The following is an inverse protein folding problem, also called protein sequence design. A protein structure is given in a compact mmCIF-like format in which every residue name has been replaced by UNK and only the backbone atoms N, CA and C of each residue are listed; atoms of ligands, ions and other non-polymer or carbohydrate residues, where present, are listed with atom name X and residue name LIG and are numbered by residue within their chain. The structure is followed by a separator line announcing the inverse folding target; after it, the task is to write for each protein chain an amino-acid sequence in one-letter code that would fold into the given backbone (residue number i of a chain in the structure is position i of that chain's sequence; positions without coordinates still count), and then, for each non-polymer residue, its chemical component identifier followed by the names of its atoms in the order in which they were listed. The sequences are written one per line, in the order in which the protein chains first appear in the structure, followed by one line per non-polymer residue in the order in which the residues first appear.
data_IF_322374963847
#
_entry.id   IF_322374963847
#
_cell.length_a   1.000
_cell.length_b   1.000
_cell.length_c   1.000
_cell.angle_alpha   90.00
_cell.angle_beta   90.00
_cell.angle_gamma   90.00
#
_symmetry.space_group_name_H-M   'P 1'
#
loop_
_entity.id
_entity.type
_entity.pdbx_description
1 polymer ?
#
# COMPACT_ATOMS: atom_id res chain seq x y z
N UNK A 1 45.70 -10.66 14.43
CA UNK A 1 44.26 -10.70 14.34
C UNK A 1 43.91 -11.00 13.32
N UNK A 2 43.18 -12.06 13.14
CA UNK A 2 42.42 -12.77 11.67
C UNK A 2 41.91 -12.08 11.07
N UNK A 3 41.74 -11.78 9.61
CA UNK A 3 40.54 -11.19 9.15
C UNK A 3 40.07 -12.18 8.46
N UNK A 4 38.86 -12.63 9.00
CA UNK A 4 38.59 -13.41 8.58
C UNK A 4 37.65 -13.16 7.13
N UNK A 5 37.38 -13.68 5.96
CA UNK A 5 36.84 -13.16 4.21
C UNK A 5 35.47 -13.31 5.06
N UNK A 6 34.64 -12.03 4.01
CA UNK A 6 33.20 -11.88 4.03
C UNK A 6 33.13 -13.32 3.15
N UNK A 7 32.17 -14.30 3.60
CA UNK A 7 31.17 -15.09 2.85
C UNK A 7 30.58 -14.57 1.56
N UNK A 8 30.87 -15.47 0.87
CA UNK A 8 29.91 -14.78 -0.89
C UNK A 8 28.52 -15.18 -0.32
N UNK A 9 28.02 -15.31 0.41
CA UNK A 9 26.13 -15.43 0.68
C UNK A 9 25.51 -14.18 1.19
N UNK A 10 26.03 -13.32 0.96
CA UNK A 10 24.96 -12.05 1.06
C UNK A 10 24.39 -11.68 -0.40
N UNK A 11 23.60 -12.25 -0.99
CA UNK A 11 22.42 -12.18 -1.84
C UNK A 11 21.65 -11.37 -0.82
N UNK A 12 21.62 -9.99 -1.20
CA UNK A 12 20.78 -8.87 -0.84
C UNK A 12 19.62 -9.34 -0.65
N UNK A 13 18.87 -10.09 0.36
CA UNK A 13 17.88 -10.54 1.11
C UNK A 13 16.58 -9.75 0.91
N UNK A 14 16.19 -9.96 -0.18
CA UNK A 14 14.86 -9.14 -0.59
C UNK A 14 13.73 -9.13 0.68
N UNK A 15 13.46 -8.10 1.10
CA UNK A 15 12.56 -7.69 2.04
C UNK A 15 11.40 -8.85 2.05
N UNK A 16 11.33 -9.41 3.31
CA UNK A 16 10.02 -10.71 3.18
C UNK A 16 8.48 -9.17 3.78
N UNK A 17 7.82 -9.46 2.47
CA UNK A 17 6.54 -8.75 2.79
C UNK A 17 5.42 -9.81 3.06
N UNK A 18 4.75 -9.59 4.04
CA UNK A 18 3.53 -10.60 4.58
C UNK A 18 2.53 -10.46 3.32
N UNK A 19 1.78 -11.55 3.55
CA UNK A 19 1.15 -11.89 2.18
C UNK A 19 -0.37 -11.45 2.82
N UNK A 20 -0.81 -11.68 4.21
CA UNK A 20 -1.50 -11.11 4.70
C UNK A 20 -1.29 -9.80 5.11
N UNK A 21 -2.87 -9.06 5.20
CA UNK A 21 -2.78 -7.35 5.22
C UNK A 21 -2.93 -7.54 6.86
N UNK A 22 -2.43 -6.58 7.69
CA UNK A 22 -2.73 -6.10 9.14
C UNK A 22 -3.99 -5.49 9.07
N UNK A 23 -4.12 -5.90 10.55
CA UNK A 23 -5.69 -4.98 10.82
C UNK A 23 -5.95 -4.06 10.45
N UNK A 24 -4.96 -2.88 10.34
CA UNK A 24 -5.17 -1.41 10.21
C UNK A 24 -4.92 -1.56 8.45
N UNK A 25 -3.99 -2.26 8.12
CA UNK A 25 -4.49 -1.89 6.61
C UNK A 25 -5.58 -2.99 5.98
N UNK A 26 -6.02 -3.78 6.41
CA UNK A 26 -7.42 -3.92 5.57
C UNK A 26 -8.07 -3.28 6.44
N UNK A 27 -8.32 -2.66 7.59
CA UNK A 27 -9.61 -1.05 7.34
C UNK A 27 -9.58 0.08 6.59
N UNK A 28 -8.12 0.47 6.40
CA UNK A 28 -7.38 1.30 5.03
C UNK A 28 -8.09 0.54 4.06
N UNK A 29 -7.65 -0.32 3.39
CA UNK A 29 -8.52 -0.72 2.51
C UNK A 29 -9.73 -0.77 2.25
N UNK A 30 -10.43 -1.34 3.10
CA UNK A 30 -11.77 -1.13 3.42
C UNK A 30 -12.66 0.12 3.24
N UNK A 31 -12.17 1.29 4.02
CA UNK A 31 -12.73 2.62 3.73
C UNK A 31 -12.16 3.54 2.81
N UNK A 32 -11.54 2.86 2.08
CA UNK A 32 -10.99 3.32 0.78
C UNK A 32 -12.24 3.78 -0.59
N UNK A 33 -13.32 3.03 -0.25
CA UNK A 33 -15.06 3.21 -0.48
C UNK A 33 -15.42 4.81 -0.60
N UNK A 34 -14.65 5.08 0.56
CA UNK A 34 -15.51 6.35 0.54
C UNK A 34 -14.55 7.38 0.52
N UNK A 35 -14.73 8.33 -0.58
CA UNK A 35 -13.66 9.52 -0.90
C UNK A 35 -12.90 10.02 0.04
N UNK A 36 -14.01 10.48 1.28
CA UNK A 36 -13.40 10.96 2.33
C UNK A 36 -12.31 10.48 3.42
N UNK A 37 -12.71 8.87 3.14
CA UNK A 37 -11.49 7.90 4.26
C UNK A 37 -10.50 7.33 3.54
N UNK A 38 -10.54 7.84 2.60
CA UNK A 38 -9.53 7.17 1.39
C UNK A 38 -8.41 7.46 2.09
N UNK A 39 -7.51 6.49 1.72
CA UNK A 39 -6.12 6.19 2.28
C UNK A 39 -4.77 6.14 1.20
N UNK A 40 -5.28 7.25 0.37
CA UNK A 40 -4.09 8.13 -0.89
C UNK A 40 -3.37 8.82 -0.13
N UNK A 41 -2.31 8.93 -0.67
CA UNK A 41 -1.78 10.54 -0.47
C UNK A 41 -0.67 10.27 -1.76
N UNK A 42 -0.25 11.75 -2.62
CA UNK A 42 -0.18 11.79 -3.49
C UNK A 42 1.00 12.98 -2.81
N UNK A 43 2.43 12.93 -3.90
CA UNK A 43 3.62 13.76 -3.59
C UNK A 43 3.54 14.36 -5.20
N UNK A 44 4.63 15.74 -5.15
CA UNK A 44 4.63 16.21 -6.52
C UNK A 44 6.12 17.00 -5.99
N UNK A 45 7.03 16.44 -7.06
CA UNK A 45 8.23 16.57 -7.15
C UNK A 45 8.29 17.52 -8.33
N UNK A 46 8.89 18.73 -7.96
CA UNK A 46 9.62 19.80 -9.25
C UNK A 46 10.94 19.36 -9.70
N UNK A 47 11.06 19.08 -10.91
CA UNK A 47 12.44 18.99 -11.20
C UNK A 47 12.77 20.09 -12.15
N UNK A 48 14.61 20.00 -11.97
CA UNK A 48 15.41 21.17 -12.97
C UNK A 48 15.05 21.22 -14.43
N UNK A 49 14.88 19.79 -14.47
CA UNK A 49 14.64 19.36 -16.12
C UNK A 49 13.46 17.81 -16.23
N UNK A 50 12.81 17.89 -17.48
CA UNK A 50 11.85 16.87 -17.57
C UNK A 50 13.07 15.03 -17.50
N UNK A 51 12.02 14.03 -16.85
CA UNK A 51 12.41 13.03 -16.93
C UNK A 51 13.01 12.38 -18.24
N UNK A 52 14.12 11.54 -18.45
CA UNK A 52 14.02 10.54 -19.42
C UNK A 52 12.42 9.67 -19.02
N UNK A 53 11.66 9.49 -19.95
CA UNK A 53 10.79 8.68 -19.38
C UNK A 53 10.90 7.18 -19.49
N UNK A 54 12.01 7.01 -20.67
CA UNK A 54 12.35 5.55 -20.85
C UNK A 54 13.33 4.83 -19.82
N UNK A 55 14.11 5.93 -18.96
CA UNK A 55 15.35 5.35 -18.44
C UNK A 55 14.26 5.16 -16.83
N UNK A 56 13.13 6.56 -16.79
CA UNK A 56 12.11 6.16 -15.51
C UNK A 56 11.50 4.97 -15.64
N UNK A 57 11.09 5.00 -16.26
CA UNK A 57 10.08 3.39 -16.62
C UNK A 57 11.09 2.28 -16.39
N UNK A 58 12.41 1.85 -17.28
CA UNK A 58 13.28 0.83 -16.37
C UNK A 58 13.25 0.69 -15.22
N UNK A 59 13.56 2.31 -14.43
CA UNK A 59 13.60 2.07 -13.04
C UNK A 59 12.99 1.16 -12.37
N UNK A 60 11.35 1.86 -12.38
CA UNK A 60 10.57 1.27 -12.00
C UNK A 60 10.13 -0.21 -12.65
N UNK A 61 10.73 -0.53 -13.70
CA UNK A 61 10.28 -1.83 -13.91
C UNK A 61 11.08 -2.57 -12.73
N UNK A 62 12.43 -2.56 -12.73
CA UNK A 62 13.45 -2.85 -12.09
C UNK A 62 12.45 -2.75 -10.52
N UNK A 63 12.70 -1.57 -9.88
CA UNK A 63 11.87 -1.92 -8.10
C UNK A 63 10.53 -2.32 -8.44
N UNK A 64 10.11 -2.97 -9.04
CA UNK A 64 8.79 -3.68 -9.08
C UNK A 64 9.19 -5.36 -8.88
N UNK A 65 10.32 -5.74 -9.43
CA UNK A 65 11.20 -6.68 -8.79
C UNK A 65 11.84 -7.10 -7.76
N UNK A 66 12.46 -5.90 -7.22
CA UNK A 66 13.23 -6.13 -5.93
C UNK A 66 11.65 -5.89 -4.62
N UNK A 67 10.83 -4.96 -5.13
CA UNK A 67 9.60 -4.95 -4.08
C UNK A 67 8.72 -5.65 -4.55
N UNK A 68 8.12 -6.71 -4.40
CA UNK A 68 7.25 -7.70 -4.64
C UNK A 68 5.90 -6.97 -5.02
N UNK A 69 5.22 -6.33 -3.73
CA UNK A 69 4.69 -5.43 -3.26
C UNK A 69 3.97 -4.60 -4.06
N UNK A 70 4.60 -4.19 -5.29
CA UNK A 70 4.23 -3.41 -6.28
C UNK A 70 4.00 -4.08 -7.95
N UNK A 71 3.69 -5.34 -7.74
CA UNK A 71 3.42 -6.41 -8.82
C UNK A 71 1.49 -7.12 -7.89
N UNK A 72 1.60 -6.55 -7.04
CA UNK A 72 0.64 -7.23 -5.97
C UNK A 72 -0.54 -6.21 -5.75
N UNK A 73 -1.82 -7.44 -5.71
CA UNK A 73 -3.53 -6.34 -5.94
C UNK A 73 -3.76 -7.36 -4.15
N UNK A 74 -4.95 -6.71 -3.79
CA UNK A 74 -5.84 -6.78 -2.47
C UNK A 74 -6.78 -7.78 -2.84
N UNK A 75 -6.83 -9.02 -2.30
CA UNK A 75 -8.05 -9.99 -2.37
C UNK A 75 -8.44 -10.03 -1.50
N UNK A 76 -9.95 -9.30 -1.55
CA UNK A 76 -10.84 -9.31 -0.25
C UNK A 76 -11.34 -11.04 0.33
N UNK A 77 -11.50 -11.54 1.42
CA UNK A 77 -12.08 -11.75 1.96
C UNK A 77 -13.16 -12.78 2.01
N UNK A 78 -14.31 -13.51 1.86
CA UNK A 78 -15.42 -13.69 1.78
C UNK A 78 -16.02 -13.07 2.53
N UNK A 79 -17.35 -12.39 2.18
CA UNK A 79 -17.61 -11.85 3.27
C UNK A 79 -17.17 -11.29 4.89
N UNK A 80 -16.13 -10.59 4.09
CA UNK A 80 -15.18 -9.74 5.07
C UNK A 80 -14.96 -10.36 6.52
N UNK A 81 -14.82 -12.22 6.38
CA UNK A 81 -14.81 -12.49 7.52
C UNK A 81 -13.53 -13.22 7.92
N UNK A 82 -12.35 -12.14 7.28
CA UNK A 82 -10.60 -12.02 7.48
C UNK A 82 -10.34 -10.53 7.37
N UNK A 83 -9.00 -10.89 7.45
CA UNK A 83 -7.99 -10.03 7.34
C UNK A 83 -8.19 -10.11 5.44
N UNK A 84 -8.22 -9.43 4.46
CA UNK A 84 -7.25 -9.06 3.21
C UNK A 84 -5.75 -9.41 2.82
N UNK A 85 -5.97 -10.32 1.65
CA UNK A 85 -4.51 -10.60 1.43
C UNK A 85 -3.97 -10.30 0.36
N UNK A 86 -3.06 -9.74 0.05
CA UNK A 86 -2.12 -9.41 -1.09
C UNK A 86 -1.91 -10.74 -1.78
N UNK A 87 -1.98 -10.34 -3.41
CA UNK A 87 -1.76 -11.57 -3.89
C UNK A 87 -1.12 -11.20 -5.50
N UNK A 88 -0.52 -12.02 -6.28
CA UNK A 88 0.15 -11.12 -7.12
C UNK A 88 -1.05 -11.24 -8.17
N UNK A 89 -1.16 -10.25 -9.17
CA UNK A 89 -1.90 -9.69 -10.16
C UNK A 89 -0.58 -10.24 -11.66
N UNK A 90 -1.97 -11.52 -11.84
CA UNK A 90 -1.30 -12.23 -13.07
C UNK A 90 -1.21 -11.00 -14.88
N UNK A 91 -1.84 -10.02 -14.43
CA UNK A 91 -2.31 -8.91 -15.59
C UNK A 91 -1.43 -7.59 -15.20
N UNK A 92 -0.58 -7.72 -14.42
CA UNK A 92 0.43 -6.48 -14.33
C UNK A 92 0.83 -5.89 -15.01
N UNK A 93 0.54 -4.70 -15.42
CA UNK A 93 1.48 -3.38 -16.72
C UNK A 93 2.06 -2.55 -16.13
N UNK A 94 3.06 -2.25 -16.10
CA UNK A 94 3.83 -1.38 -15.88
C UNK A 94 3.59 -0.06 -16.69
N UNK A 95 3.17 0.02 -17.68
CA UNK A 95 2.35 0.86 -18.35
C UNK A 95 1.04 1.62 -18.01
N UNK A 96 0.12 0.97 -17.46
CA UNK A 96 -0.59 1.44 -16.24
C UNK A 96 -0.36 1.99 -15.45
N UNK A 97 0.48 1.80 -14.37
CA UNK A 97 1.24 2.33 -13.66
C UNK A 97 2.19 3.69 -13.45
N UNK A 98 2.72 3.77 -14.83
CA UNK A 98 3.59 4.43 -15.43
C UNK A 98 3.59 5.60 -16.52
N UNK A 99 3.26 6.75 -16.56
CA UNK A 99 2.65 7.63 -17.52
C UNK A 99 3.75 9.03 -17.38
N UNK A 100 3.17 9.46 -18.61
CA UNK A 100 3.94 10.96 -19.32
C UNK A 100 2.62 11.49 -19.93
N UNK A 101 3.00 12.65 -19.25
CA UNK A 101 1.70 13.47 -19.29
C UNK A 101 2.52 15.19 -19.73
N UNK A 102 2.36 16.10 -20.70
CA UNK A 102 2.72 17.33 -20.87
C UNK A 102 1.84 18.36 -20.71
N UNK A 103 2.42 19.74 -19.48
CA UNK A 103 1.09 20.35 -19.70
C UNK A 103 1.06 21.24 -20.92
N UNK A 104 -0.24 21.87 -21.40
CA UNK A 104 -0.31 23.17 -21.71
C UNK A 104 0.71 24.32 -21.49
N UNK A 105 0.84 25.24 -22.82
CA UNK A 105 1.55 26.45 -22.12
C UNK A 105 0.50 27.25 -21.66
N UNK A 106 1.12 27.88 -20.51
CA UNK A 106 2.46 28.74 -20.32
C UNK A 106 2.95 27.32 -19.30
N UNK A 107 2.44 26.28 -18.83
CA UNK A 107 3.37 25.34 -17.85
C UNK A 107 3.49 25.78 -16.70
N UNK A 108 2.61 26.59 -15.94
CA UNK A 108 2.63 27.38 -14.67
C UNK A 108 2.31 25.85 -13.67
N UNK A 109 3.05 26.53 -12.14
CA UNK A 109 2.79 25.97 -10.88
C UNK A 109 1.44 25.29 -10.95
N UNK A 110 0.81 26.43 -10.83
CA UNK A 110 -1.39 26.57 -10.74
C UNK A 110 -1.22 25.19 -11.86
N UNK A 111 -1.66 25.10 -12.73
CA UNK A 111 -1.46 24.00 -14.30
C UNK A 111 -1.00 22.74 -13.52
N UNK A 112 0.07 22.29 -13.13
CA UNK A 112 1.09 21.30 -12.24
C UNK A 112 0.01 20.63 -11.43
N UNK A 113 -0.22 21.79 -10.05
CA UNK A 113 -1.14 21.32 -8.88
C UNK A 113 -2.28 20.95 -9.60
N UNK A 114 -3.30 21.82 -10.32
CA UNK A 114 -4.30 21.60 -11.02
C UNK A 114 -4.63 19.71 -11.19
N UNK A 115 -3.85 19.53 -12.22
CA UNK A 115 -3.34 18.37 -12.63
C UNK A 115 -2.73 17.24 -11.39
N UNK A 116 -1.75 17.46 -10.74
CA UNK A 116 -1.72 16.84 -9.16
C UNK A 116 -2.79 16.63 -8.97
N UNK A 117 -3.81 17.88 -8.46
CA UNK A 117 -5.54 17.00 -7.71
C UNK A 117 -6.28 15.99 -8.42
N UNK A 118 -6.28 15.85 -9.65
CA UNK A 118 -6.96 15.52 -10.44
C UNK A 118 -6.53 13.98 -9.94
N UNK A 119 -5.15 14.03 -10.23
CA UNK A 119 -4.47 12.37 -10.52
C UNK A 119 -4.66 11.50 -8.89
N UNK A 120 -4.81 12.40 -7.98
CA UNK A 120 -4.87 12.00 -6.55
C UNK A 120 -5.85 11.58 -5.95
N UNK A 121 -6.91 12.51 -6.28
CA UNK A 121 -8.15 12.65 -6.26
C UNK A 121 -9.21 11.69 -6.40
N UNK A 122 -8.47 11.05 -8.23
CA UNK A 122 -9.60 9.70 -9.11
C UNK A 122 -8.70 8.37 -7.83
N UNK A 123 -10.08 7.79 -7.95
CA UNK A 123 -9.85 6.32 -6.77
C UNK A 123 -9.29 5.29 -8.15
N UNK A 124 -8.38 4.59 -6.89
CA UNK A 124 -7.69 3.82 -7.35
C UNK A 124 -8.47 2.24 -7.85
N UNK A 125 -8.51 2.04 -8.80
CA UNK A 125 -8.62 0.59 -9.96
C UNK A 125 -8.55 -0.51 -8.35
N UNK A 126 -9.37 -0.78 -7.49
CA UNK A 126 -9.04 -2.05 -6.45
C UNK A 126 -8.25 -3.34 -7.27
N UNK A 127 -9.02 -3.66 -8.23
CA UNK A 127 -8.95 -4.47 -8.88
C UNK A 127 -7.10 -4.84 -9.42
N UNK A 128 -6.37 -4.03 -9.56
CA UNK A 128 -4.88 -3.84 -9.50
C UNK A 128 -4.06 -3.15 -8.43
N UNK A 129 -2.67 -3.11 -8.38
CA UNK A 129 -1.69 -2.39 -7.55
C UNK A 129 -1.97 -1.13 -7.47
N UNK A 130 -1.98 -0.54 -6.30
CA UNK A 130 -2.35 0.38 -5.76
C UNK A 130 -1.63 1.68 -5.72
N UNK A 131 -0.81 1.75 -7.08
CA UNK A 131 0.47 2.95 -7.24
C UNK A 131 0.46 3.49 -8.29
N UNK A 132 0.59 4.57 -8.67
CA UNK A 132 0.62 5.05 -9.80
C UNK A 132 1.87 6.64 -9.82
N UNK A 133 2.94 6.61 -10.94
CA UNK A 133 3.38 7.61 -11.22
C UNK A 133 3.43 8.30 -12.21
N UNK A 134 3.29 9.23 -12.51
CA UNK A 134 2.96 10.27 -13.82
C UNK A 134 4.26 11.43 -13.39
N UNK A 135 4.66 11.19 -14.68
CA UNK A 135 6.03 12.21 -15.23
C UNK A 135 5.23 13.33 -16.17
N UNK A 136 5.55 14.50 -16.33
CA UNK A 136 4.81 15.52 -16.40
C UNK A 136 6.06 16.47 -16.72
N UNK A 137 5.83 16.87 -17.93
CA UNK A 137 6.61 17.94 -19.18
C UNK A 137 5.65 19.16 -19.53
N UNK A 138 6.45 19.84 -19.88
CA UNK A 138 5.95 21.31 -20.74
C UNK A 138 5.99 22.43 -19.25
N UNK A 139 6.60 22.28 -18.06
CA UNK A 139 6.54 23.14 -16.95
C UNK A 139 7.52 24.10 -17.17
N UNK A 140 7.20 25.58 -16.81
CA UNK A 140 7.71 26.83 -17.28
C UNK A 140 8.83 27.04 -17.00
N UNK A 141 9.82 27.31 -17.70
CA UNK A 141 11.41 27.34 -17.27
C UNK A 141 12.30 26.28 -17.86
N UNK A 142 11.80 25.23 -18.51
CA UNK A 142 12.25 23.81 -19.22
C UNK A 142 12.76 23.07 -17.78
N UNK A 143 11.31 23.01 -17.34
CA UNK A 143 11.31 22.36 -15.92
C UNK A 143 10.40 20.93 -16.42
N UNK A 144 10.46 19.58 -15.59
CA UNK A 144 9.82 18.41 -15.15
C UNK A 144 8.67 18.67 -13.98
N UNK A 145 8.42 17.79 -13.62
CA UNK A 145 7.63 17.88 -12.50
C UNK A 145 7.39 15.91 -12.35
N UNK A 146 7.32 15.38 -11.43
CA UNK A 146 7.01 13.97 -11.17
C UNK A 146 5.79 13.85 -10.14
N UNK A 147 4.45 13.47 -10.52
CA UNK A 147 3.84 12.80 -9.53
C UNK A 147 3.31 11.76 -9.35
N UNK A 148 3.77 11.53 -8.05
CA UNK A 148 3.61 9.57 -7.36
C UNK A 148 2.16 9.90 -6.45
N UNK A 149 1.52 8.99 -6.65
CA UNK A 149 -0.08 8.86 -6.12
C UNK A 149 0.04 7.13 -5.59
N UNK A 150 -0.05 6.82 -4.10
CA UNK A 150 -0.19 6.26 -3.38
C UNK A 150 -0.74 5.61 -2.64
N UNK A 151 -1.66 4.55 -2.53
CA UNK A 151 -2.25 3.63 -1.35
C UNK A 151 -1.71 3.91 0.07
N UNK A 152 -1.96 3.95 1.12
CA UNK A 152 -0.92 3.44 2.54
C UNK A 152 -0.58 2.25 2.88
N UNK A 153 -1.51 1.46 2.41
CA UNK A 153 -1.62 -0.27 2.88
C UNK A 153 0.10 -0.89 1.47
N UNK A 154 -0.11 0.40 0.44
CA UNK A 154 1.17 -0.40 -0.18
C UNK A 154 2.57 0.14 0.25
N UNK A 155 2.76 1.50 1.04
CA UNK A 155 4.03 1.88 1.40
C UNK A 155 3.53 1.60 3.01
N UNK A 156 3.20 0.73 3.51
CA UNK A 156 3.16 0.45 5.11
C UNK A 156 4.69 0.63 5.28
N UNK A 157 4.76 1.29 6.42
CA UNK A 157 6.02 1.91 7.11
C UNK A 157 7.50 1.25 6.62
N UNK A 158 7.61 -0.09 6.36
CA UNK A 158 8.87 -0.51 5.77
C UNK A 158 9.03 -0.61 4.21
N UNK A 159 7.68 -0.73 3.45
CA UNK A 159 7.70 -0.69 1.84
C UNK A 159 7.41 0.68 1.21
N UNK A 160 7.04 1.38 1.96
CA UNK A 160 7.56 3.19 1.79
C UNK A 160 8.76 3.49 1.50
N UNK A 161 8.98 3.53 2.28
CA UNK A 161 10.92 3.55 2.53
C UNK A 161 11.58 3.03 1.06
N UNK A 162 11.57 1.65 1.39
CA UNK A 162 12.32 0.64 0.22
C UNK A 162 11.61 0.98 -1.06
N UNK A 163 10.68 1.17 -1.74
CA UNK A 163 9.85 1.68 -2.69
C UNK A 163 10.79 3.24 -2.46
N UNK A 164 10.83 4.24 -2.25
CA UNK A 164 11.66 5.29 -2.59
C UNK A 164 13.53 5.18 -2.65
N UNK A 165 13.52 4.58 -1.92
CA UNK A 165 15.17 3.74 -1.92
C UNK A 165 15.27 3.36 -3.67
N UNK A 166 14.28 2.86 -4.48
CA UNK A 166 14.56 1.93 -5.29
C UNK A 166 14.49 3.00 -6.75
N UNK A 167 13.79 4.06 -6.35
CA UNK A 167 13.62 5.01 -8.09
C UNK A 167 14.45 6.53 -7.46
N UNK A 168 14.97 6.80 -6.55
CA UNK A 168 15.77 7.89 -5.97
C UNK A 168 17.40 7.74 -5.73
N UNK A 169 18.10 8.07 -6.63
CA UNK A 169 19.67 7.98 -6.57
C UNK A 169 20.37 9.43 -5.72
N UNK A 170 20.91 9.37 -5.15
CA UNK A 170 22.09 10.53 -4.84
C UNK A 170 22.77 11.51 -5.60
N UNK A 171 22.76 10.49 -7.11
CA UNK A 171 23.55 11.69 -7.92
C UNK A 171 22.94 11.39 -8.91
N UNK A 172 23.04 12.80 -10.11
CA UNK A 172 22.03 12.60 -10.90
C UNK A 172 22.31 12.28 -11.94
N UNK A 173 23.75 11.49 -12.43
CA UNK A 173 24.23 10.58 -13.35
C UNK A 173 24.29 9.03 -13.04
N UNK A 174 23.48 8.68 -12.06
CA UNK A 174 23.84 6.98 -11.30
C UNK A 174 23.54 6.28 -12.66
N UNK A 175 24.38 5.39 -12.62
CA UNK A 175 24.41 4.43 -13.69
C UNK A 175 22.92 4.01 -13.80
N UNK A 176 22.70 2.78 -14.05
CA UNK A 176 21.26 1.78 -14.14
C UNK A 176 21.93 1.28 -13.35
N UNK A 177 21.05 0.82 -12.40
CA UNK A 177 21.78 -0.85 -11.68
C UNK A 177 21.21 -1.76 -12.08
N UNK A 178 22.29 -2.99 -12.32
CA UNK A 178 22.21 -4.50 -12.75
C UNK A 178 20.53 -4.91 -12.70
N UNK A 179 19.94 -5.39 -14.14
CA UNK A 179 19.33 -6.14 -14.45
C UNK A 179 19.00 -7.35 -13.27
N UNK A 180 18.06 -7.25 -12.47
CA UNK A 180 17.37 -8.25 -11.27
C UNK A 180 16.84 -9.34 -12.43
N UNK A 181 17.24 -10.91 -11.92
CA UNK A 181 16.19 -11.99 -13.15
C UNK A 181 14.94 -11.33 -12.59
N UNK A 182 14.22 -11.93 -13.50
CA UNK A 182 12.56 -11.71 -13.89
C UNK A 182 11.91 -12.61 -12.75
N UNK A 183 11.09 -11.92 -11.65
CA UNK A 183 10.19 -12.71 -10.67
C UNK A 183 10.00 -13.85 -11.26
N UNK A 184 9.76 -15.29 -10.25
CA UNK A 184 8.97 -16.23 -10.49
C UNK A 184 7.14 -15.78 -11.13
N UNK A 185 6.86 -16.65 -12.20
CA UNK A 185 5.91 -16.72 -12.50
C UNK A 185 4.66 -16.55 -11.22
N UNK A 186 3.73 -15.91 -11.22
CA UNK A 186 2.74 -15.61 -10.01
C UNK A 186 2.37 -17.11 -9.85
N UNK A 187 2.52 -17.10 -8.56
CA UNK A 187 2.20 -18.90 -8.01
C UNK A 187 0.89 -18.34 -8.88
N UNK A 188 0.02 -19.74 -9.43
CA UNK A 188 -1.73 -19.85 -9.96
C UNK A 188 -2.57 -19.26 -8.05
N UNK A 189 -2.76 -18.32 -7.91
CA UNK A 189 -3.21 -17.89 -7.05
C UNK A 189 -4.60 -18.84 -7.02
N UNK A 190 -4.97 -20.13 -5.96
CA UNK A 190 -5.63 -21.12 -6.04
C UNK A 190 -7.09 -20.71 -6.31
N UNK A 191 -6.93 -21.18 -7.88
CA UNK A 191 -8.71 -20.76 -8.19
C UNK A 191 -8.91 -21.92 -7.70
N UNK A 192 -10.10 -21.64 -6.67
CA UNK A 192 -10.46 -22.49 -6.04
C UNK A 192 -9.79 -22.58 -4.88
N UNK A 193 -9.74 -21.90 -3.91
CA UNK A 193 -9.43 -22.59 -2.44
C UNK A 193 -10.70 -23.73 -2.65
N UNK A 194 -10.23 -25.35 -2.47
CA UNK A 194 -11.58 -26.22 -2.03
C UNK A 194 -12.62 -25.81 -0.65
N UNK A 195 -13.53 -25.74 -0.84
CA UNK A 195 -14.27 -25.45 0.31
C UNK A 195 -13.57 -25.97 1.59
N UNK A 196 -12.71 -26.98 1.28
CA UNK A 196 -11.78 -27.73 2.67
C UNK A 196 -10.78 -26.57 3.03
N UNK A 197 -10.09 -26.06 2.51
CA UNK A 197 -8.87 -25.53 2.67
C UNK A 197 -9.56 -23.88 2.92
N UNK A 198 -10.79 -23.45 2.89
CA UNK A 198 -10.86 -22.22 3.41
C UNK A 198 -11.61 -22.66 4.79
N UNK A 199 -12.26 -23.70 4.66
CA UNK A 199 -12.86 -24.07 6.06
C UNK A 199 -11.37 -24.52 7.08
N UNK A 200 -10.65 -24.65 6.62
CA UNK A 200 -9.02 -25.45 7.70
C UNK A 200 -8.53 -23.78 7.57
N UNK A 201 -8.59 -23.11 6.86
CA UNK A 201 -8.07 -21.79 7.62
C UNK A 201 -9.00 -20.57 8.10
N UNK A 202 -10.19 -20.87 7.74
CA UNK A 202 -10.74 -20.60 9.24
C UNK A 202 -11.06 -20.66 10.17
N UNK A 203 -10.90 -21.89 10.57
CA UNK A 203 -11.13 -22.94 11.87
C UNK A 203 -9.29 -22.85 12.40
N UNK A 204 -8.10 -22.65 11.37
CA UNK A 204 -6.96 -22.03 12.01
C UNK A 204 -7.04 -20.59 12.70
N UNK A 205 -7.41 -19.66 11.82
CA UNK A 205 -7.99 -18.40 12.06
C UNK A 205 -8.63 -18.36 13.48
N UNK A 206 -9.98 -19.21 13.62
CA UNK A 206 -10.73 -19.31 14.54
C UNK A 206 -10.18 -19.64 15.96
N UNK A 207 -9.07 -20.31 15.86
CA UNK A 207 -8.23 -21.08 17.17
C UNK A 207 -7.32 -19.70 17.67
N UNK A 208 -7.15 -19.03 17.17
CA UNK A 208 -6.51 -17.75 17.62
C UNK A 208 -7.46 -15.91 17.75
N UNK A 209 -8.52 -16.77 18.59
CA UNK A 209 -9.13 -15.48 19.16
C UNK A 209 -8.15 -14.55 20.25
N UNK A 210 -7.77 -13.36 20.41
CA UNK A 210 -7.33 -12.79 21.32
C UNK A 210 -7.69 -13.32 22.47
N UNK A 211 -6.83 -13.16 23.32
CA UNK A 211 -6.88 -14.02 24.64
C UNK A 211 -7.98 -13.01 25.60
N UNK A 212 -8.10 -12.10 24.98
CA UNK A 212 -9.05 -11.08 25.72
C UNK A 212 -10.87 -11.26 25.01
N UNK A 213 -10.80 -11.99 24.18
CA UNK A 213 -12.50 -11.85 23.75
C UNK A 213 -12.58 -13.57 24.77
N UNK A 214 -11.85 -14.34 24.54
CA UNK A 214 -12.08 -15.38 25.19
C UNK A 214 -11.92 -14.97 26.88
N UNK A 215 -11.75 -14.00 27.60
CA UNK A 215 -12.14 -13.48 29.18
C UNK A 215 -13.20 -13.19 28.77
N UNK A 216 -13.64 -12.61 27.80
CA UNK A 216 -15.03 -11.75 28.07
C UNK A 216 -16.06 -12.56 28.05
N UNK A 217 -16.07 -13.69 26.84
CA UNK A 217 -17.05 -14.71 27.02
C UNK A 217 -17.36 -15.49 27.99
N UNK A 218 -16.30 -15.46 28.84
CA UNK A 218 -16.32 -16.65 29.89
C UNK A 218 -17.01 -16.11 31.06
N UNK A 219 -16.45 -14.80 31.07
CA UNK A 219 -17.05 -14.08 32.31
C UNK A 219 -18.32 -13.67 32.27
N UNK A 220 -18.98 -13.37 31.05
CA UNK A 220 -20.50 -13.50 30.44
C UNK A 220 -21.13 -14.66 30.82
N UNK A 221 -20.34 -15.77 30.31
CA UNK A 221 -20.93 -17.07 31.10
C UNK A 221 -21.00 -17.89 32.13
N UNK A 222 -19.86 -17.17 32.99
CA UNK A 222 -19.84 -17.20 34.58
C UNK A 222 -21.11 -16.60 35.43
N UNK A 223 -21.33 -15.31 34.76
CA UNK A 223 -22.17 -14.49 35.65
C UNK A 223 -23.48 -13.71 34.37
N UNK A 224 -24.13 -13.94 34.00
CA UNK A 224 -25.29 -13.30 33.57
C UNK A 224 -25.63 -11.84 33.88
N UNK A 225 -25.68 -12.00 35.58
CA UNK A 225 -26.37 -10.63 35.79
C UNK A 225 -25.51 -9.35 35.22
N UNK A 226 -24.02 -9.77 34.55
CA UNK A 226 -23.43 -8.64 34.00
C UNK A 226 -23.99 -7.73 32.75
N UNK A 227 -24.63 -8.35 32.20
CA UNK A 227 -24.94 -8.41 30.73
C UNK A 227 -25.30 -6.85 30.68
N UNK A 228 -26.48 -5.98 31.41
CA UNK A 228 -26.49 -5.02 31.77
C UNK A 228 -25.81 -4.19 31.82
N UNK A 229 -24.48 -4.16 32.50
CA UNK A 229 -23.41 -3.50 32.61
C UNK A 229 -22.51 -3.13 31.71
N UNK A 230 -22.32 -4.32 30.92
CA UNK A 230 -21.38 -4.52 29.64
C UNK A 230 -22.02 -3.36 28.63
N UNK A 231 -23.38 -3.60 28.80
CA UNK A 231 -23.95 -2.48 27.47
C UNK A 231 -23.67 -1.19 27.79
N UNK A 232 -24.10 -1.00 28.97
CA UNK A 232 -23.74 0.74 29.74
C UNK A 232 -22.12 0.78 29.00
N UNK A 233 -21.11 0.26 29.76
CA UNK A 233 -20.06 0.01 29.30
C UNK A 233 -19.17 0.64 27.80
N UNK A 234 -19.78 -0.39 26.97
CA UNK A 234 -19.84 -0.08 25.87
C UNK A 234 -20.57 0.92 24.83
N UNK A 235 -21.75 1.54 25.52
CA UNK A 235 -22.29 2.43 25.02
C UNK A 235 -21.58 3.83 25.42
N UNK A 236 -20.76 4.16 27.07
CA UNK A 236 -20.24 5.00 27.79
C UNK A 236 -18.97 5.36 26.35
N UNK A 237 -18.18 4.02 26.04
CA UNK A 237 -17.02 3.98 25.28
C UNK A 237 -17.23 4.65 24.31
N UNK A 238 -18.31 4.32 23.38
CA UNK A 238 -18.70 4.78 22.41
C UNK A 238 -19.15 6.39 22.26
N UNK A 239 -19.81 6.70 23.05
CA UNK A 239 -20.03 8.31 23.78
C UNK A 239 -18.85 9.00 24.03
N UNK A 240 -17.86 8.26 24.64
CA UNK A 240 -16.44 9.03 24.77
C UNK A 240 -15.86 9.24 23.51
N UNK A 241 -15.86 7.76 22.73
CA UNK A 241 -14.91 8.31 21.40
C UNK A 241 -15.83 9.34 20.12
N UNK A 242 -17.16 9.57 20.85
CA UNK A 242 -18.05 10.36 19.76
C UNK A 242 -17.74 11.87 20.21
N UNK A 243 -17.65 11.57 22.02
CA UNK A 243 -17.42 13.28 22.22
C UNK A 243 -15.78 13.63 22.09
N UNK A 244 -14.67 12.80 22.16
CA UNK A 244 -13.83 12.61 21.49
C UNK A 244 -13.38 13.54 20.13
N UNK A 245 -14.13 13.00 19.41
CA UNK A 245 -13.99 13.54 17.74
C UNK A 245 -15.29 14.70 17.95
N UNK A 246 -15.70 15.52 18.48
CA UNK A 246 -16.31 16.49 18.49
C UNK A 246 -15.88 17.87 19.31
N UNK A 247 -14.38 17.71 19.82
CA UNK A 247 -13.77 18.54 20.03
C UNK A 247 -12.11 19.05 19.80
N UNK A 248 -12.90 18.99 18.38
CA UNK A 248 -11.92 19.06 17.24
C UNK A 248 -12.22 20.56 16.30
N UNK A 249 -13.38 20.72 16.56
CA UNK A 249 -14.07 22.28 16.37
C UNK A 249 -14.08 23.45 16.92
N UNK A 250 -12.99 23.78 17.85
CA UNK A 250 -12.40 25.05 18.62
C UNK A 250 -11.32 25.24 18.89
N UNK A 251 -10.59 25.21 17.77
CA UNK A 251 -9.11 25.42 17.65
C UNK A 251 -9.03 26.73 16.66
#
# INVERSE_FOLDING_TARGET
MSTDPISPDSEAQLPRFDVRMSDAEGLMWRLEKDPFLNSTFGNVTVLDRPLNFATFKQRLERATIAVPRLRQKVRPTPAALGAPKWVDDPEFNIDYHVRRVCLPEPGSLRQLLDLATLIVNDPFERTRPLWQFVSVEGLSGGRGALIVKLHHTVADGQGGVLLSLQFIDLERNAPLPPPLPEPPAPEPSLAGDEPVDLLRSSMSDALRVPIGLLKQVRDVLTDPAKLPSMATQANDSLRGLLAQMGEVDAA
#
